data_IF_135989300136
#
_entry.id   IF_135989300136
#
_cell.length_a   1.000
_cell.length_b   1.000
_cell.length_c   1.000
_cell.angle_alpha   90.00
_cell.angle_beta   90.00
_cell.angle_gamma   90.00
#
_symmetry.space_group_name_H-M   'P 1'
#
loop_
_entity.id
_entity.type
_entity.pdbx_description
1 polymer ?
#
# COMPACT_ATOMS: atom_id res chain seq x y z
N UNK A 1 -17.56 26.20 8.25
CA UNK A 1 -17.42 24.80 8.65
C UNK A 1 -15.65 24.35 8.03
N UNK A 2 -14.91 23.88 9.25
CA UNK A 2 -13.55 23.85 9.13
C UNK A 2 -13.53 22.53 8.18
N UNK A 3 -12.61 23.11 6.83
CA UNK A 3 -12.44 22.08 5.74
C UNK A 3 -11.96 21.43 5.61
N UNK A 4 -11.14 21.09 7.14
CA UNK A 4 -10.02 20.35 7.40
C UNK A 4 -10.46 18.96 8.21
N UNK A 5 -11.17 18.84 8.19
CA UNK A 5 -12.10 17.28 9.08
C UNK A 5 -12.73 16.65 7.63
N UNK A 6 -11.81 15.43 6.89
CA UNK A 6 -12.76 14.52 6.18
C UNK A 6 -13.16 13.28 7.05
N UNK A 7 -14.18 12.32 6.64
CA UNK A 7 -14.67 11.17 7.24
C UNK A 7 -15.10 10.26 5.92
N UNK A 8 -14.69 9.61 5.85
CA UNK A 8 -14.72 8.60 4.85
C UNK A 8 -14.96 6.81 5.37
N UNK A 9 -14.54 6.05 4.40
CA UNK A 9 -13.86 4.54 4.63
C UNK A 9 -13.40 4.12 3.56
N UNK A 10 -12.43 3.32 4.06
CA UNK A 10 -11.16 2.81 3.48
C UNK A 10 -11.10 2.50 2.61
N UNK A 11 -12.50 1.28 2.76
CA UNK A 11 -12.74 0.65 1.80
C UNK A 11 -13.62 1.34 -0.01
N UNK A 12 -14.47 2.04 0.85
CA UNK A 12 -15.35 3.11 -0.49
C UNK A 12 -13.60 3.78 -0.92
N UNK A 13 -13.68 4.71 -0.33
CA UNK A 13 -12.65 5.53 -0.76
C UNK A 13 -11.57 5.05 -1.47
N UNK A 14 -10.97 3.85 -0.94
CA UNK A 14 -9.68 3.35 -1.20
C UNK A 14 -9.92 2.53 -3.01
N UNK A 15 -11.52 1.96 -3.26
CA UNK A 15 -11.75 1.58 -4.47
C UNK A 15 -11.35 2.26 -5.38
N UNK A 16 -11.70 3.86 -5.09
CA UNK A 16 -11.55 5.02 -6.35
C UNK A 16 -10.32 5.03 -6.55
N UNK A 17 -9.40 4.53 -6.08
CA UNK A 17 -7.82 4.99 -6.16
C UNK A 17 -6.91 3.79 -5.71
N UNK A 18 -7.31 2.73 -6.24
CA UNK A 18 -6.18 1.70 -5.80
C UNK A 18 -5.71 1.48 -4.85
N UNK A 19 -6.64 2.00 -3.73
CA UNK A 19 -6.55 1.60 -1.95
C UNK A 19 -6.13 3.02 -1.64
N UNK A 20 -5.04 4.27 -1.87
CA UNK A 20 -4.83 5.14 -1.59
C UNK A 20 -5.89 6.31 -1.16
N UNK A 21 -5.56 6.29 0.45
CA UNK A 21 -6.34 7.19 1.26
C UNK A 21 -5.64 8.66 1.27
N UNK A 22 -4.36 8.97 1.51
CA UNK A 22 -3.43 10.24 1.69
C UNK A 22 -2.42 10.16 0.84
N UNK A 23 -2.02 11.15 0.17
CA UNK A 23 -0.66 11.40 -0.10
C UNK A 23 -0.91 12.83 -1.19
N UNK A 24 0.41 12.99 -1.33
CA UNK A 24 0.56 14.61 -2.28
C UNK A 24 -0.63 14.54 -3.48
N UNK A 25 -0.82 13.35 -4.44
CA UNK A 25 -1.64 13.29 -5.20
C UNK A 25 -3.35 14.10 -5.00
N UNK A 26 -3.76 14.00 -3.82
CA UNK A 26 -5.04 14.79 -3.09
C UNK A 26 -4.83 15.87 -4.00
N UNK A 27 -6.27 16.94 -4.05
CA UNK A 27 -6.54 18.22 -4.64
C UNK A 27 -6.11 18.99 -3.45
N UNK A 28 -5.34 20.09 -3.95
CA UNK A 28 -5.33 21.04 -2.97
C UNK A 28 -7.03 21.28 -2.29
N UNK A 29 -6.37 21.63 -0.95
CA UNK A 29 -7.99 22.14 -0.04
C UNK A 29 -7.99 20.55 0.62
N UNK A 30 -7.76 19.16 0.28
CA UNK A 30 -8.46 18.10 0.99
C UNK A 30 -7.47 18.09 1.80
N UNK A 31 -8.29 17.64 2.99
CA UNK A 31 -7.19 17.21 4.13
C UNK A 31 -6.38 16.02 4.12
N UNK A 32 -6.66 15.19 2.96
CA UNK A 32 -6.17 14.18 2.84
C UNK A 32 -4.96 14.48 1.90
N UNK A 33 -4.42 15.84 1.52
CA UNK A 33 -3.77 15.55 0.89
C UNK A 33 -1.73 15.97 1.72
N UNK A 34 -1.19 15.53 1.41
CA UNK A 34 0.46 15.41 2.60
C UNK A 34 1.28 15.32 1.69
N UNK A 35 2.50 15.86 1.70
CA UNK A 35 4.07 15.55 1.30
C UNK A 35 4.71 14.71 2.28
N UNK A 36 4.32 14.54 3.35
CA UNK A 36 5.36 13.87 4.06
C UNK A 36 4.90 12.47 4.06
N UNK A 37 3.41 11.99 4.18
CA UNK A 37 3.01 10.58 4.27
C UNK A 37 2.10 10.03 3.09
N UNK A 38 2.27 9.11 2.73
CA UNK A 38 1.07 8.07 2.19
C UNK A 38 0.67 7.03 2.67
N UNK A 39 -0.66 7.06 2.63
CA UNK A 39 -1.87 5.92 3.05
C UNK A 39 -2.52 4.87 2.40
N UNK A 40 -2.24 3.74 2.17
CA UNK A 40 -2.99 2.74 1.32
C UNK A 40 -3.78 1.96 2.55
N UNK A 41 -4.89 1.59 1.70
CA UNK A 41 -5.73 0.54 2.24
C UNK A 41 -5.42 -0.60 1.26
N UNK A 42 -5.42 -1.84 1.58
CA UNK A 42 -5.25 -2.81 0.68
C UNK A 42 -6.31 -4.03 0.88
N UNK A 43 -6.88 -4.60 -0.12
CA UNK A 43 -7.69 -5.97 0.17
C UNK A 43 -7.25 -6.75 -0.36
N UNK A 44 -6.66 -7.69 0.14
CA UNK A 44 -5.96 -8.74 -0.99
C UNK A 44 -7.10 -10.26 -0.63
N UNK A 45 -7.24 -11.11 -2.37
CA UNK A 45 -7.61 -12.20 -2.01
C UNK A 45 -6.77 -13.21 -1.51
N UNK A 46 -7.48 -14.72 -1.43
CA UNK A 46 -6.05 -15.46 -1.13
C UNK A 46 -5.33 -15.71 -2.18
N UNK A 47 -4.05 -16.27 -2.09
CA UNK A 47 -3.40 -16.64 -3.30
C UNK A 47 -2.92 -15.11 -4.06
N UNK A 48 -3.36 -14.15 -3.87
CA UNK A 48 -2.93 -12.79 -4.16
C UNK A 48 -1.46 -12.41 -4.15
N UNK A 49 -0.93 -12.13 -5.32
CA UNK A 49 0.52 -11.44 -4.99
C UNK A 49 0.88 -10.55 -5.85
N UNK A 50 2.14 -9.97 -5.37
CA UNK A 50 2.82 -8.96 -6.28
C UNK A 50 3.58 -9.37 -7.49
N UNK A 51 2.97 -9.75 -8.84
CA UNK A 51 4.19 -10.15 -9.47
C UNK A 51 5.69 -9.62 -9.64
N UNK A 52 5.55 -8.34 -9.72
CA UNK A 52 7.00 -7.69 -10.02
C UNK A 52 7.61 -7.17 -8.22
N UNK A 53 8.96 -7.37 -8.37
CA UNK A 53 9.28 -6.71 -6.54
C UNK A 53 9.38 -5.23 -7.15
N UNK A 54 9.14 -4.58 -6.04
CA UNK A 54 9.84 -3.06 -5.68
C UNK A 54 11.22 -2.84 -5.83
N UNK A 55 11.90 -2.28 -6.50
CA UNK A 55 13.18 -1.92 -6.95
C UNK A 55 13.42 -0.92 -6.04
N UNK A 56 14.68 -0.50 -5.32
CA UNK A 56 14.98 1.01 -4.73
C UNK A 56 13.92 1.69 -4.61
N UNK A 57 13.48 1.29 -3.22
CA UNK A 57 12.28 1.96 -3.00
C UNK A 57 13.01 3.34 -2.43
N UNK A 58 12.51 4.60 -3.08
CA UNK A 58 12.67 5.73 -2.52
C UNK A 58 12.54 6.33 -1.24
N UNK A 59 11.51 5.34 -0.03
CA UNK A 59 10.74 5.84 0.78
C UNK A 59 10.83 4.68 1.84
N UNK A 60 10.56 5.00 3.32
CA UNK A 60 10.63 4.13 4.12
C UNK A 60 9.14 3.47 3.86
N UNK A 61 9.02 2.31 4.18
CA UNK A 61 7.73 1.92 4.76
C UNK A 61 7.14 1.35 5.97
N UNK A 62 5.84 1.39 6.39
CA UNK A 62 5.62 0.47 7.28
C UNK A 62 4.17 -0.12 6.49
N UNK A 63 3.62 -1.63 7.25
CA UNK A 63 2.53 -2.20 6.66
C UNK A 63 2.22 -2.91 8.00
N UNK A 64 1.09 -3.02 8.17
CA UNK A 64 0.33 -3.43 9.60
C UNK A 64 -0.52 -4.46 8.86
N UNK A 65 -1.07 -5.46 9.50
CA UNK A 65 -2.27 -6.62 9.20
C UNK A 65 -2.97 -6.18 10.04
N UNK A 66 -3.88 -5.79 9.30
CA UNK A 66 -5.46 -5.69 9.99
C UNK A 66 -6.72 -6.75 10.42
N UNK A 67 -6.50 -8.24 8.93
CA UNK A 67 -7.34 -9.39 8.97
C UNK A 67 -6.21 -10.29 8.15
N UNK A 68 -6.74 -11.47 8.17
CA UNK A 68 -5.82 -12.49 7.44
C UNK A 68 -4.48 -13.09 8.04
N UNK A 69 -3.72 -13.06 6.79
CA UNK A 69 -2.39 -13.67 6.76
C UNK A 69 -1.76 -13.21 5.41
N UNK A 70 -0.42 -12.27 5.98
CA UNK A 70 0.00 -12.11 4.88
C UNK A 70 1.64 -11.82 4.68
N UNK A 71 2.45 -12.83 3.73
CA UNK A 71 3.98 -12.67 3.59
C UNK A 71 4.40 -11.49 3.11
N UNK A 72 5.52 -11.04 3.29
CA UNK A 72 6.55 -9.84 2.77
C UNK A 72 7.64 -10.61 2.54
N UNK A 73 8.10 -9.90 1.03
CA UNK A 73 9.26 -10.36 1.03
C UNK A 73 10.44 -9.57 0.69
N UNK A 74 11.20 -9.70 1.12
CA UNK A 74 12.74 -9.03 1.43
C UNK A 74 13.96 -9.78 0.86
N UNK A 75 15.12 -9.17 0.79
CA UNK A 75 16.10 -9.69 0.19
C UNK A 75 16.60 -10.84 1.18
N UNK A 76 16.24 -12.12 0.94
CA UNK A 76 17.25 -12.92 1.75
C UNK A 76 16.35 -13.45 2.41
N UNK A 77 15.38 -12.82 3.04
CA UNK A 77 14.16 -13.29 4.10
C UNK A 77 12.75 -13.22 3.28
N UNK A 78 11.89 -13.74 4.26
CA UNK A 78 10.36 -13.33 4.27
C UNK A 78 9.59 -13.05 5.76
N UNK A 79 8.68 -12.56 5.96
CA UNK A 79 8.22 -12.23 7.13
C UNK A 79 6.77 -12.34 7.04
N UNK A 80 6.11 -13.33 7.36
CA UNK A 80 4.83 -13.59 8.16
C UNK A 80 4.09 -12.37 8.76
N UNK A 81 3.35 -12.20 8.57
CA UNK A 81 2.05 -11.34 9.00
C UNK A 81 0.85 -12.51 9.27
N UNK A 82 0.21 -12.76 11.27
CA UNK A 82 -0.09 -13.65 10.98
C UNK A 82 -1.60 -13.35 12.18
N UNK A 83 -1.21 -12.55 13.09
CA UNK A 83 -1.98 -11.96 14.07
C UNK A 83 -2.43 -10.90 13.58
N UNK A 84 -3.47 -10.50 14.14
CA UNK A 84 -3.48 -9.51 13.83
C UNK A 84 -2.96 -7.94 14.41
N UNK A 85 -2.25 -7.04 13.84
CA UNK A 85 -1.43 -6.09 14.43
C UNK A 85 -0.15 -6.01 14.02
N UNK A 86 -0.10 -7.45 13.71
CA UNK A 86 1.53 -7.69 13.09
C UNK A 86 1.88 -6.77 12.40
N UNK A 87 3.22 -6.01 12.43
CA UNK A 87 3.54 -5.20 11.35
C UNK A 87 5.46 -5.23 10.82
N UNK A 88 5.68 -4.49 9.93
CA UNK A 88 6.94 -4.71 9.24
C UNK A 88 7.26 -3.54 8.39
N UNK A 89 8.91 -3.14 9.51
CA UNK A 89 9.34 -1.66 8.69
C UNK A 89 10.34 -1.89 7.77
N UNK A 90 10.48 -1.73 6.46
CA UNK A 90 11.71 -1.80 5.65
C UNK A 90 12.07 0.05 5.26
N UNK A 91 13.16 0.29 5.22
CA UNK A 91 14.20 1.34 4.84
C UNK A 91 14.10 1.60 3.37
N UNK A 92 14.47 2.94 3.40
CA UNK A 92 14.79 3.34 1.66
C UNK A 92 15.92 1.56 1.52
N UNK A 93 16.03 2.06 -0.49
CA UNK A 93 16.42 0.97 -1.21
C UNK A 93 16.35 -0.29 -0.59
N UNK A 94 15.09 -0.98 0.21
CA UNK A 94 14.98 -2.22 0.57
C UNK A 94 13.55 -2.50 -0.89
N UNK A 95 14.34 -3.59 -1.54
CA UNK A 95 13.55 -4.25 -2.38
C UNK A 95 12.16 -5.01 -1.83
N UNK A 96 11.45 -5.30 -2.17
CA UNK A 96 10.08 -5.95 -1.62
C UNK A 96 9.31 -6.38 -2.68
N UNK A 97 8.40 -7.64 -2.32
CA UNK A 97 7.62 -7.93 -2.66
C UNK A 97 6.48 -9.01 -1.85
N UNK A 98 4.79 -9.16 -2.20
CA UNK A 98 4.54 -10.01 -1.00
C UNK A 98 3.56 -10.89 -1.94
N UNK A 99 3.06 -11.46 -0.67
CA UNK A 99 1.85 -12.77 -1.08
C UNK A 99 0.76 -12.92 -0.11
N UNK A 100 -0.37 -12.67 -0.28
CA UNK A 100 -1.71 -13.20 0.29
C UNK A 100 -1.76 -14.70 0.69
N UNK A 101 -1.44 -15.15 1.83
CA UNK A 101 -1.36 -16.49 1.83
C UNK A 101 -2.63 -17.06 2.72
N UNK A 102 -3.90 -16.20 3.30
CA UNK A 102 -5.39 -16.15 3.24
C UNK A 102 -5.85 -14.60 2.49
N UNK A 103 -7.06 -14.56 2.32
CA UNK A 103 -7.60 -12.86 2.37
C UNK A 103 -7.21 -12.31 3.66
N UNK A 104 -6.67 -11.28 2.89
CA UNK A 104 -5.87 -10.25 3.98
C UNK A 104 -6.44 -8.67 3.62
N UNK A 105 -6.43 -8.06 5.08
CA UNK A 105 -6.64 -6.82 4.71
C UNK A 105 -5.36 -6.00 5.35
N UNK A 106 -4.43 -5.28 4.41
CA UNK A 106 -3.29 -4.49 5.50
C UNK A 106 -3.62 -3.29 4.76
N UNK A 107 -2.72 -2.53 5.86
CA UNK A 107 -3.00 -0.74 5.86
C UNK A 107 -1.28 -0.61 5.61
N UNK A 108 -0.59 0.19 3.98
CA UNK A 108 0.64 0.47 4.40
C UNK A 108 0.97 2.05 4.52
N UNK A 109 1.79 2.78 5.63
CA UNK A 109 2.04 4.17 5.14
C UNK A 109 3.37 3.85 4.81
N UNK A 110 3.64 5.21 3.71
CA UNK A 110 4.87 5.30 3.29
C UNK A 110 5.17 6.84 3.75
N UNK A 111 6.80 6.92 3.47
CA UNK A 111 6.91 8.44 3.35
C UNK A 111 8.58 8.45 3.39
N UNK A 112 9.56 9.89 2.91
CA UNK A 112 8.44 10.75 2.49
C UNK A 112 6.96 10.79 1.61
N UNK A 113 5.95 11.40 0.99
CA UNK A 113 5.16 11.06 -0.39
C UNK A 113 5.92 12.19 -1.54
N UNK A 114 5.83 10.81 -2.19
CA UNK A 114 6.85 11.86 -3.02
C UNK A 114 6.17 12.24 -4.95
N UNK A 115 5.77 12.98 -5.05
CA UNK A 115 5.55 13.18 -7.11
C UNK A 115 6.42 12.40 -8.05
N UNK A 116 5.71 11.54 -8.89
CA UNK A 116 6.66 10.95 -9.82
C UNK A 116 7.09 9.36 -9.21
N UNK A 117 6.73 9.64 -8.00
CA UNK A 117 7.16 7.81 -7.80
C UNK A 117 6.07 6.98 -7.93
N UNK A 118 6.10 6.96 -9.53
CA UNK A 118 4.48 6.05 -9.67
C UNK A 118 5.23 4.05 -9.94
N UNK A 119 4.59 3.16 -9.34
CA UNK A 119 4.54 1.91 -9.95
C UNK A 119 3.87 2.28 -11.64
N UNK A 120 4.74 1.52 -11.83
CA UNK A 120 4.16 1.74 -13.59
C UNK A 120 3.00 1.37 -13.81
N UNK A 121 2.04 1.91 -14.55
CA UNK A 121 1.01 1.52 -15.15
C UNK A 121 1.26 -0.09 -15.63
N UNK A 122 0.42 -0.55 -15.53
CA UNK A 122 0.76 -2.49 -15.50
C UNK A 122 -0.02 -2.14 -17.07
N UNK A 123 0.57 -2.47 -17.98
CA UNK A 123 -0.44 -2.95 -19.50
C UNK A 123 -0.95 -4.01 -19.22
N UNK A 124 -2.32 -3.87 -19.27
CA UNK A 124 -3.29 -4.87 -19.51
C UNK A 124 -3.18 -5.63 -20.59
N UNK A 125 -2.11 -7.14 -20.51
CA UNK A 125 -2.43 -7.98 -21.40
C UNK A 125 -3.57 -7.90 -21.83
N UNK A 126 -3.84 -7.92 -23.10
CA UNK A 126 -5.34 -8.40 -23.64
C UNK A 126 -5.57 -9.89 -23.37
N UNK A 127 -6.98 -10.57 -23.34
CA UNK A 127 -6.97 -11.53 -22.62
C UNK A 127 -6.74 -12.71 -24.29
N UNK A 128 -6.48 -14.18 -23.88
CA UNK A 128 -6.19 -14.91 -25.00
C UNK A 128 -7.34 -15.05 -25.55
N UNK A 129 -7.40 -15.38 -26.53
CA UNK A 129 -8.05 -15.55 -27.72
C UNK A 129 -8.13 -17.13 -28.06
#
# INVERSE_FOLDING_TARGET
>A
MDDTVYVGNAGRDGALDRGWLLGHFRDPGDPRRSEDVEVKWSVHPRGDRRAQWVRGEARTAFLVLVSGRFRVELPGRSVVLERQGDYVVWGRGVDHSWFAEEESVVLTVRWPSIPGYAVPRGESSPPPG
#
